data_IF_154491066034
#
_entry.id   IF_154491066034
#
_cell.length_a   1.000
_cell.length_b   1.000
_cell.length_c   1.000
_cell.angle_alpha   90.00
_cell.angle_beta   90.00
_cell.angle_gamma   90.00
#
_symmetry.space_group_name_H-M   'P 1'
#
loop_
_entity.id
_entity.type
_entity.pdbx_description
1 polymer ?
#
# COMPACT_ATOMS: atom_id res chain seq x y z
N UNK A 1 -7.65 -2.97 2.12
CA UNK A 1 -6.33 -2.16 3.16
C UNK A 1 -5.62 -3.60 3.86
N UNK A 2 -6.44 -4.20 5.35
CA UNK A 2 -6.62 -5.24 6.24
C UNK A 2 -6.15 -6.58 5.05
N UNK A 3 -7.00 -6.94 4.31
CA UNK A 3 -6.73 -8.09 4.02
C UNK A 3 -5.39 -8.28 3.19
N UNK A 4 -5.10 -7.16 2.16
CA UNK A 4 -3.45 -6.94 1.83
C UNK A 4 -2.63 -7.22 2.44
N UNK A 5 -2.77 -6.72 3.59
CA UNK A 5 -1.17 -6.49 4.43
C UNK A 5 -1.23 -7.63 5.31
N UNK A 6 -2.55 -8.10 6.03
CA UNK A 6 -2.46 -9.51 7.28
C UNK A 6 -2.19 -11.17 5.96
N UNK A 7 -2.49 -10.93 4.34
CA UNK A 7 -2.25 -11.74 3.39
C UNK A 7 -0.64 -11.96 3.15
N UNK A 8 0.12 -10.76 3.37
CA UNK A 8 1.50 -10.57 3.27
C UNK A 8 1.77 -11.51 3.82
N UNK A 9 2.86 -12.36 3.26
CA UNK A 9 4.06 -13.44 4.01
C UNK A 9 4.90 -12.38 4.77
N UNK A 10 5.05 -11.71 4.09
CA UNK A 10 6.83 -10.47 4.56
C UNK A 10 6.46 -9.76 5.90
N UNK A 11 4.92 -9.77 5.57
CA UNK A 11 4.90 -8.86 6.99
C UNK A 11 4.53 -10.29 8.18
N UNK A 12 3.66 -11.04 7.64
CA UNK A 12 3.02 -12.26 8.62
C UNK A 12 3.83 -13.38 9.49
N UNK A 13 4.55 -13.67 8.09
CA UNK A 13 5.69 -14.59 8.34
C UNK A 13 5.71 -15.91 7.50
N UNK A 14 6.01 -17.03 8.07
CA UNK A 14 6.47 -18.32 7.02
C UNK A 14 5.58 -19.12 7.48
N UNK A 15 5.04 -19.10 9.37
CA UNK A 15 5.02 -20.38 10.28
C UNK A 15 3.96 -21.20 9.47
N UNK A 16 2.84 -20.72 8.98
CA UNK A 16 1.66 -21.26 8.31
C UNK A 16 2.07 -21.55 6.83
N UNK A 17 1.61 -23.21 6.36
CA UNK A 17 1.34 -23.39 5.27
C UNK A 17 0.90 -22.43 3.79
N UNK A 18 1.49 -22.16 2.66
CA UNK A 18 0.77 -20.93 1.90
C UNK A 18 -1.05 -20.96 1.54
N UNK A 19 -1.31 -22.59 1.44
CA UNK A 19 -2.34 -22.64 1.76
C UNK A 19 -3.56 -22.20 2.42
N UNK A 20 -3.16 -22.39 3.84
CA UNK A 20 -3.92 -22.33 4.79
C UNK A 20 -3.86 -20.89 5.21
N UNK A 21 -2.08 -20.47 5.07
CA UNK A 21 -2.37 -18.87 5.09
C UNK A 21 -3.27 -17.68 4.99
N UNK A 22 -3.60 -17.66 3.29
CA UNK A 22 -4.52 -17.07 2.82
C UNK A 22 -6.04 -16.53 3.39
N UNK A 23 -6.76 -18.25 3.72
CA UNK A 23 -8.11 -18.36 3.86
C UNK A 23 -7.94 -17.45 5.45
N UNK A 24 -6.90 -18.20 6.62
CA UNK A 24 -7.07 -17.43 7.94
C UNK A 24 -6.94 -16.30 7.78
N UNK A 25 -5.78 -15.55 7.69
CA UNK A 25 -5.49 -14.12 7.19
C UNK A 25 -6.44 -13.22 7.00
N UNK A 26 -7.29 -14.00 5.49
CA UNK A 26 -8.70 -13.01 5.26
C UNK A 26 -9.49 -12.89 6.22
N UNK A 27 -9.90 -14.33 7.01
CA UNK A 27 -10.65 -14.19 8.24
C UNK A 27 -10.52 -13.25 9.15
N UNK A 28 -9.43 -13.37 9.75
CA UNK A 28 -9.00 -12.52 10.74
C UNK A 28 -9.06 -10.62 10.31
N UNK A 29 -8.71 -10.58 8.77
CA UNK A 29 -9.01 -9.46 8.50
C UNK A 29 -10.32 -8.68 8.46
N UNK A 30 -11.28 -9.63 8.42
CA UNK A 30 -12.86 -9.48 8.44
C UNK A 30 -12.83 -9.20 9.82
N UNK A 31 -12.53 -10.05 10.52
CA UNK A 31 -13.00 -9.59 11.76
C UNK A 31 -12.30 -8.65 12.80
N UNK A 32 -10.80 -8.37 12.23
CA UNK A 32 -10.61 -6.73 12.77
C UNK A 32 -10.80 -5.46 12.19
N UNK A 33 -11.72 -6.03 10.72
CA UNK A 33 -11.97 -4.69 9.78
C UNK A 33 -12.69 -3.70 11.25
N UNK A 34 -13.68 -4.06 11.69
CA UNK A 34 -15.26 -3.26 12.57
C UNK A 34 -14.39 -2.43 13.49
N UNK A 35 -13.30 -2.99 14.31
CA UNK A 35 -12.22 -2.67 15.29
C UNK A 35 -11.57 -1.65 15.15
N UNK A 36 -10.95 -1.77 13.72
CA UNK A 36 -9.68 -0.97 12.87
C UNK A 36 -10.65 0.07 12.15
N UNK A 37 -11.53 -0.11 12.09
CA UNK A 37 -12.64 1.38 11.28
C UNK A 37 -13.04 2.34 12.56
N UNK A 38 -13.29 1.81 13.46
CA UNK A 38 -13.98 2.76 14.40
C UNK A 38 -12.36 3.43 15.23
N UNK A 39 -11.21 3.16 15.05
CA UNK A 39 -9.99 3.78 15.57
C UNK A 39 -9.43 4.62 14.10
N UNK A 40 -9.79 4.34 12.98
CA UNK A 40 -9.87 5.39 12.41
C UNK A 40 -10.83 6.38 12.52
N UNK A 41 -12.09 5.48 12.36
CA UNK A 41 -13.13 7.26 12.34
C UNK A 41 -13.24 8.42 13.81
N UNK A 42 -12.12 7.53 14.68
CA UNK A 42 -11.39 8.69 16.09
C UNK A 42 -10.57 9.34 15.30
N UNK A 43 -9.74 8.66 14.45
CA UNK A 43 -8.48 10.19 13.70
C UNK A 43 -9.33 10.55 12.83
N UNK A 44 -10.42 10.94 12.53
CA UNK A 44 -11.07 11.94 11.36
C UNK A 44 -11.74 10.67 9.86
N UNK A 45 -11.48 9.47 10.38
CA UNK A 45 -12.04 8.66 9.25
C UNK A 45 -11.21 8.07 8.22
N UNK A 46 -9.83 8.40 8.58
CA UNK A 46 -8.79 7.90 7.47
C UNK A 46 -7.36 7.97 7.52
N UNK A 47 -6.68 7.22 6.77
CA UNK A 47 -5.09 7.55 6.79
C UNK A 47 -4.85 8.58 6.09
N UNK A 48 -3.96 9.65 6.88
CA UNK A 48 -3.57 10.64 5.74
C UNK A 48 -2.43 10.75 4.95
N UNK A 49 -1.82 9.19 5.00
CA UNK A 49 -0.26 8.80 4.41
C UNK A 49 -0.60 8.47 2.75
N UNK A 50 -2.04 8.32 2.15
CA UNK A 50 -2.17 8.23 0.95
C UNK A 50 -2.14 9.52 0.01
N UNK A 51 -2.95 10.66 0.91
CA UNK A 51 -2.69 12.10 0.71
C UNK A 51 -1.40 12.70 0.67
N UNK A 52 -0.56 12.22 1.79
CA UNK A 52 0.57 13.21 2.07
C UNK A 52 1.87 12.57 0.86
N UNK A 53 1.39 11.38 1.01
CA UNK A 53 2.61 10.42 -0.63
C UNK A 53 2.70 10.78 -1.75
N UNK A 54 0.84 11.45 -2.27
CA UNK A 54 0.86 11.94 -3.66
C UNK A 54 1.40 13.05 -3.52
N UNK A 55 1.18 13.82 -2.51
CA UNK A 55 1.86 15.00 -2.48
C UNK A 55 3.02 15.40 -2.12
N UNK A 56 3.94 14.29 -1.40
CA UNK A 56 5.12 14.09 -1.47
C UNK A 56 6.03 14.04 -3.01
N UNK A 57 5.13 12.77 -4.08
CA UNK A 57 5.79 12.48 -4.81
C UNK A 57 5.33 13.93 -6.15
N UNK A 58 4.42 14.47 -6.10
CA UNK A 58 3.89 15.68 -7.19
C UNK A 58 5.21 16.46 -6.60
N UNK A 59 5.50 16.96 -5.41
CA UNK A 59 6.44 17.81 -5.13
C UNK A 59 8.05 17.70 -5.31
N UNK A 60 7.86 16.24 -5.06
CA UNK A 60 9.64 15.93 -5.31
C UNK A 60 9.67 15.85 -7.22
N UNK A 61 8.75 15.63 -8.24
CA UNK A 61 8.84 15.50 -9.31
C UNK A 61 8.97 17.27 -9.89
N UNK A 62 8.21 17.45 -9.33
CA UNK A 62 8.56 19.28 -9.78
C UNK A 62 9.75 19.76 -9.15
N UNK A 63 10.73 19.30 -8.18
CA UNK A 63 11.87 19.69 -7.55
C UNK A 63 12.98 18.94 -8.68
N UNK A 64 12.88 17.70 -9.22
CA UNK A 64 13.62 17.11 -9.88
C UNK A 64 13.71 17.34 -11.16
N UNK A 65 12.27 17.81 -11.27
CA UNK A 65 11.88 17.86 -12.84
C UNK A 65 12.26 16.52 -13.16
N UNK A 66 11.56 15.42 -13.09
CA UNK A 66 11.18 13.80 -13.19
C UNK A 66 10.46 13.06 -12.96
N UNK A 67 9.85 12.05 -13.34
CA UNK A 67 8.57 11.07 -12.90
C UNK A 67 8.91 10.81 -11.57
N UNK A 68 8.33 11.18 -11.05
CA UNK A 68 8.04 10.14 -9.65
C UNK A 68 6.82 9.56 -8.92
N UNK A 69 7.01 8.21 -9.57
CA UNK A 69 5.44 7.46 -9.26
C UNK A 69 5.51 6.60 -7.85
N UNK A 70 3.86 7.41 -7.10
CA UNK A 70 3.84 6.64 -5.47
C UNK A 70 3.33 5.12 -5.67
N UNK A 71 3.97 4.41 -4.71
CA UNK A 71 3.61 3.19 -4.52
C UNK A 71 3.19 2.73 -3.34
N UNK A 72 1.44 2.13 -2.88
CA UNK A 72 0.90 2.30 -1.62
C UNK A 72 0.81 0.37 -1.64
N UNK A 73 1.82 -0.41 -1.43
CA UNK A 73 1.89 -2.01 -1.12
C UNK A 73 0.91 -2.48 -0.85
N UNK A 74 -0.26 -1.70 0.20
CA UNK A 74 -1.53 -2.19 0.57
C UNK A 74 -2.66 -1.77 0.26
N UNK A 75 -2.60 -0.99 -0.32
CA UNK A 75 -3.64 -0.77 -1.29
C UNK A 75 -4.10 -1.05 -2.90
N UNK A 76 -4.61 -1.85 -3.12
CA UNK A 76 -4.57 -2.04 -4.51
C UNK A 76 -5.04 -1.90 -5.26
N UNK A 77 -6.21 -0.92 -5.14
CA UNK A 77 -7.08 -0.47 -6.08
C UNK A 77 -6.12 0.76 -6.72
N UNK A 78 -4.73 0.96 -6.38
CA UNK A 78 -3.80 2.34 -6.78
C UNK A 78 -3.18 1.46 -8.08
N UNK A 79 -2.71 0.33 -7.65
CA UNK A 79 -1.48 -0.60 -8.35
C UNK A 79 -1.72 -0.51 -10.12
N UNK A 80 -2.63 -0.43 -10.10
CA UNK A 80 -2.76 -0.65 -12.16
C UNK A 80 -2.44 0.59 -12.52
N UNK A 81 -2.82 1.85 -11.50
CA UNK A 81 -2.20 3.39 -11.95
C UNK A 81 -0.76 3.22 -12.31
N UNK A 82 0.04 2.97 -10.82
CA UNK A 82 0.95 2.56 -10.77
C UNK A 82 1.86 2.22 -11.51
N UNK A 83 1.50 0.37 -11.84
CA UNK A 83 1.52 0.01 -13.06
C UNK A 83 2.03 0.47 -14.59
N UNK A 84 0.77 1.42 -14.98
CA UNK A 84 0.58 1.72 -16.15
C UNK A 84 1.71 2.87 -16.08
N UNK A 85 1.98 4.03 -15.45
CA UNK A 85 3.08 4.83 -15.13
C UNK A 85 4.36 4.55 -15.26
N UNK A 86 4.30 2.98 -14.51
CA UNK A 86 5.94 2.00 -14.99
C UNK A 86 6.20 1.95 -16.06
N UNK A 87 5.03 1.37 -16.85
CA UNK A 87 5.11 0.58 -18.35
C UNK A 87 4.95 1.89 -19.53
N UNK A 88 4.94 2.78 -18.89
CA UNK A 88 5.31 4.49 -19.74
C UNK A 88 6.69 4.99 -19.90
N UNK A 89 7.16 4.50 -18.22
CA UNK A 89 8.45 5.46 -18.25
C UNK A 89 9.51 4.46 -19.03
N UNK A 90 10.37 5.58 -19.27
CA UNK A 90 11.69 5.73 -20.21
C UNK A 90 13.22 5.41 -19.59
N UNK A 91 13.79 5.17 -19.38
CA UNK A 91 14.82 4.70 -18.68
C UNK A 91 15.13 4.27 -17.14
N UNK A 92 16.07 4.32 -16.38
CA UNK A 92 16.29 3.70 -15.63
C UNK A 92 15.30 4.17 -14.28
N UNK A 93 14.78 2.92 -13.78
CA UNK A 93 13.76 3.31 -12.57
C UNK A 93 14.55 2.87 -11.90
N UNK A 94 14.48 4.02 -10.31
CA UNK A 94 14.77 3.99 -9.02
C UNK A 94 13.58 3.77 -8.31
N UNK A 95 13.66 2.71 -7.12
CA UNK A 95 12.89 2.48 -6.33
C UNK A 95 13.22 3.16 -4.78
N UNK A 96 12.38 4.03 -4.20
CA UNK A 96 12.95 4.25 -3.39
C UNK A 96 12.17 4.55 -2.18
N UNK A 97 12.68 3.64 -1.21
CA UNK A 97 11.69 2.85 -0.01
C UNK A 97 11.57 3.93 1.04
N UNK A 98 10.30 4.84 1.90
CA UNK A 98 9.98 5.57 2.71
C UNK A 98 10.67 4.91 4.38
N UNK A 99 10.75 3.54 4.24
CA UNK A 99 10.93 2.64 5.01
C UNK A 99 11.88 2.18 5.18
#
# INVERSE_FOLDING_TARGET
FLQALLTDRDVTGGMIPSMLHRPLFSYIAKRRAPYVARQYAYLGGGSPIFQDTERLAQNLSQELQASVIPFHRYLPETHRETLQALQESQGSIVGIPLF
#
